data_IF_302431338547
#
_entry.id   IF_302431338547
#
_cell.length_a   1.000
_cell.length_b   1.000
_cell.length_c   1.000
_cell.angle_alpha   90.00
_cell.angle_beta   90.00
_cell.angle_gamma   90.00
#
_symmetry.space_group_name_H-M   'P 1'
#
loop_
_entity.id
_entity.type
_entity.pdbx_description
1 polymer ?
#
# COMPACT_ATOMS: atom_id res chain seq x y z
N UNK A 1 19.58 -48.25 22.83
CA UNK A 1 18.39 -47.88 22.63
C UNK A 1 18.16 -46.32 22.61
N UNK A 2 17.57 -46.21 21.18
CA UNK A 2 17.22 -44.59 21.06
C UNK A 2 15.73 -44.44 21.59
N UNK A 3 15.18 -43.06 22.51
CA UNK A 3 14.56 -42.91 23.38
C UNK A 3 13.37 -42.76 22.25
N UNK A 4 12.34 -42.81 22.07
CA UNK A 4 11.13 -42.46 21.53
C UNK A 4 10.81 -40.91 21.73
N UNK A 5 11.34 -39.94 20.57
CA UNK A 5 11.39 -38.34 20.37
C UNK A 5 9.70 -37.88 20.74
N UNK A 6 8.91 -38.63 22.15
CA UNK A 6 7.40 -37.78 22.34
C UNK A 6 7.23 -37.91 23.60
N UNK A 7 6.86 -37.02 24.38
CA UNK A 7 5.66 -36.64 25.77
C UNK A 7 4.60 -37.80 25.43
N UNK A 8 4.47 -38.59 26.53
CA UNK A 8 2.80 -39.19 26.56
C UNK A 8 1.75 -38.25 27.06
N UNK A 9 0.72 -37.89 26.36
CA UNK A 9 -0.06 -37.01 27.04
C UNK A 9 -1.43 -38.15 26.78
N UNK A 10 -2.09 -38.18 28.14
CA UNK A 10 -3.76 -38.88 28.13
C UNK A 10 -4.83 -37.68 27.81
N UNK A 11 -5.68 -37.99 26.88
CA UNK A 11 -6.73 -37.30 26.36
C UNK A 11 -8.15 -37.26 27.81
N UNK A 12 -8.82 -36.29 27.52
CA UNK A 12 -10.09 -36.37 28.59
C UNK A 12 -10.72 -37.78 29.25
N UNK A 13 -10.51 -38.82 28.35
CA UNK A 13 -11.10 -40.20 28.24
C UNK A 13 -9.86 -41.12 28.70
N UNK A 14 -8.68 -40.76 29.26
CA UNK A 14 -7.85 -41.65 29.00
C UNK A 14 -7.07 -42.66 28.18
N UNK A 15 -7.18 -42.23 26.75
CA UNK A 15 -6.37 -42.48 25.91
C UNK A 15 -5.38 -41.96 25.84
N UNK A 16 -3.62 -43.31 25.72
CA UNK A 16 -3.14 -42.30 25.04
C UNK A 16 -2.65 -41.76 23.74
N UNK A 17 -2.15 -40.67 23.70
CA UNK A 17 -1.46 -40.12 22.55
C UNK A 17 -0.15 -39.31 22.62
N UNK A 18 0.92 -40.01 21.67
CA UNK A 18 2.52 -39.26 21.64
C UNK A 18 2.45 -38.23 20.99
N UNK A 19 2.68 -36.94 21.73
CA UNK A 19 3.19 -35.61 21.68
C UNK A 19 4.48 -35.97 20.74
N UNK A 20 4.53 -36.33 19.41
CA UNK A 20 6.17 -36.19 18.60
C UNK A 20 6.58 -34.67 18.90
N UNK A 21 7.54 -34.38 19.83
CA UNK A 21 8.88 -33.39 19.47
C UNK A 21 9.36 -33.24 17.97
N UNK A 22 9.12 -32.87 16.84
CA UNK A 22 9.69 -32.56 15.76
C UNK A 22 11.05 -31.22 16.06
N UNK A 23 11.77 -31.99 17.09
CA UNK A 23 13.23 -31.74 17.43
C UNK A 23 14.14 -31.38 16.04
N UNK A 24 14.10 -32.24 15.13
CA UNK A 24 14.74 -32.59 13.80
C UNK A 24 14.60 -31.66 13.05
N UNK A 25 13.46 -30.93 13.25
CA UNK A 25 13.01 -29.87 12.26
C UNK A 25 13.42 -28.31 12.95
N UNK A 26 13.55 -28.41 14.26
CA UNK A 26 13.71 -26.69 14.55
C UNK A 26 15.43 -26.66 14.49
N UNK A 27 16.20 -26.27 13.64
CA UNK A 27 17.31 -25.11 13.52
C UNK A 27 17.62 -24.52 14.08
N UNK A 28 18.32 -24.23 15.41
CA UNK A 28 18.52 -23.68 16.41
C UNK A 28 20.31 -22.73 16.10
N UNK A 29 20.26 -21.20 15.50
CA UNK A 29 20.98 -20.87 15.39
C UNK A 29 21.84 -19.98 16.68
N UNK A 30 22.91 -20.47 16.84
CA UNK A 30 22.69 -19.09 18.25
C UNK A 30 23.79 -17.88 18.58
N UNK A 31 24.18 -16.88 19.46
CA UNK A 31 25.46 -16.09 18.75
C UNK A 31 25.47 -15.16 18.03
N UNK A 32 27.21 -15.14 17.91
CA UNK A 32 27.34 -14.27 16.73
C UNK A 32 26.59 -14.86 15.36
N UNK A 33 26.67 -16.18 14.93
CA UNK A 33 26.79 -16.58 13.36
C UNK A 33 25.21 -16.39 13.15
N UNK A 34 24.05 -16.36 14.27
CA UNK A 34 22.85 -16.01 14.10
C UNK A 34 22.43 -14.09 13.80
N UNK A 35 23.21 -13.45 14.09
CA UNK A 35 22.99 -12.16 14.20
C UNK A 35 23.99 -11.79 12.43
N UNK A 36 25.50 -12.35 12.15
CA UNK A 36 25.93 -12.30 10.65
C UNK A 36 24.74 -12.97 9.77
N UNK A 37 23.98 -14.01 10.16
CA UNK A 37 23.52 -14.48 9.36
C UNK A 37 21.88 -13.37 8.83
N UNK A 38 21.28 -13.11 10.24
CA UNK A 38 20.13 -11.76 9.39
C UNK A 38 20.78 -10.41 9.05
N UNK A 39 21.71 -10.20 9.52
CA UNK A 39 22.76 -9.33 8.45
C UNK A 39 22.62 -9.64 7.13
N UNK A 40 23.24 -10.74 6.87
CA UNK A 40 23.68 -11.00 5.33
C UNK A 40 22.21 -11.16 4.62
N UNK A 41 21.05 -11.55 5.42
CA UNK A 41 19.39 -12.15 4.53
C UNK A 41 18.92 -10.30 4.48
N UNK A 42 19.33 -9.35 5.36
CA UNK A 42 18.71 -7.97 5.12
C UNK A 42 19.51 -7.31 4.17
N UNK A 43 21.27 -7.43 4.06
CA UNK A 43 21.91 -6.97 3.01
C UNK A 43 21.71 -8.08 1.70
N UNK A 44 21.22 -8.85 1.92
CA UNK A 44 20.91 -9.44 0.49
C UNK A 44 19.43 -9.09 -0.59
N UNK A 45 18.18 -8.86 0.42
CA UNK A 45 17.43 -7.58 0.14
C UNK A 45 17.56 -6.39 -0.23
N UNK A 46 18.76 -5.33 0.34
CA UNK A 46 19.09 -3.94 -0.11
C UNK A 46 19.80 -4.24 -0.98
N UNK A 47 20.36 -5.01 -1.65
CA UNK A 47 21.10 -4.99 -2.40
C UNK A 47 20.44 -5.24 -3.68
N UNK A 48 19.25 -6.16 -3.88
CA UNK A 48 18.30 -6.30 -4.79
C UNK A 48 17.62 -5.07 -5.07
N UNK A 49 17.22 -4.18 -3.91
CA UNK A 49 16.74 -3.02 -4.12
C UNK A 49 17.54 -1.45 -4.86
N UNK A 50 18.83 -1.84 -4.55
CA UNK A 50 19.67 -0.73 -4.74
C UNK A 50 20.14 -0.58 -6.11
N UNK A 51 19.80 -1.54 -6.96
CA UNK A 51 19.53 -0.85 -8.61
C UNK A 51 18.61 -0.35 -8.90
N UNK A 52 17.33 -0.14 -8.16
CA UNK A 52 16.23 0.51 -7.94
C UNK A 52 15.96 2.23 -7.66
N UNK A 53 17.11 2.67 -6.71
CA UNK A 53 17.32 3.85 -6.45
C UNK A 53 17.69 5.30 -7.27
N UNK A 54 17.07 6.07 -6.93
CA UNK A 54 17.39 6.89 -7.72
C UNK A 54 17.06 7.68 -9.45
N UNK A 55 17.21 8.46 -9.88
CA UNK A 55 16.45 8.54 -11.19
C UNK A 55 17.04 7.83 -12.63
N UNK A 56 17.87 7.23 -12.81
CA UNK A 56 18.46 6.40 -13.27
C UNK A 56 17.94 5.30 -12.31
N UNK A 57 17.47 4.36 -11.75
CA UNK A 57 16.76 3.62 -11.18
C UNK A 57 16.12 2.64 -12.13
N UNK A 58 16.28 1.06 -12.47
CA UNK A 58 15.77 0.67 -12.96
C UNK A 58 14.50 -0.58 -12.63
N UNK A 59 13.04 -0.49 -13.27
CA UNK A 59 11.91 -1.10 -12.84
C UNK A 59 12.16 -2.56 -12.81
N UNK A 60 11.30 -3.69 -11.69
CA UNK A 60 11.69 -4.84 -11.81
C UNK A 60 10.44 -5.14 -12.01
N UNK A 61 10.23 -6.00 -12.45
CA UNK A 61 9.24 -7.17 -13.64
C UNK A 61 9.01 -8.17 -12.07
N UNK A 62 8.05 -8.06 -11.29
CA UNK A 62 7.41 -9.16 -10.56
C UNK A 62 6.38 -10.24 -11.20
N UNK A 63 6.17 -11.20 -10.26
CA UNK A 63 5.11 -12.04 -11.59
C UNK A 63 4.94 -12.95 -10.02
N UNK A 64 3.50 -12.28 -9.77
CA UNK A 64 2.91 -13.19 -8.78
C UNK A 64 2.49 -14.44 -8.87
N UNK A 65 2.36 -15.68 -7.46
CA UNK A 65 1.75 -16.81 -8.02
C UNK A 65 0.42 -17.32 -9.00
N UNK A 66 0.05 -16.10 -9.18
CA UNK A 66 -1.56 -16.12 -10.42
C UNK A 66 -1.35 -15.87 -11.14
N UNK A 67 0.21 -15.41 -11.71
CA UNK A 67 0.44 -15.26 -13.10
C UNK A 67 0.63 -13.91 -13.67
N UNK A 68 0.15 -12.74 -12.35
CA UNK A 68 -0.25 -11.26 -12.99
C UNK A 68 1.34 -10.62 -12.64
N UNK A 69 1.73 -10.02 -13.91
CA UNK A 69 2.70 -9.22 -14.39
C UNK A 69 2.83 -7.72 -13.92
N UNK A 70 3.44 -7.62 -12.44
CA UNK A 70 3.80 -6.13 -12.09
C UNK A 70 5.12 -5.81 -12.31
N UNK A 71 5.11 -4.36 -12.71
CA UNK A 71 6.47 -3.97 -13.76
C UNK A 71 6.32 -2.90 -12.80
N UNK A 72 7.43 -2.46 -11.88
CA UNK A 72 7.66 -1.04 -11.06
C UNK A 72 9.17 -0.68 -10.07
N UNK A 73 8.81 0.34 -10.14
CA UNK A 73 10.13 0.87 -8.99
C UNK A 73 9.63 1.02 -7.59
N UNK A 74 9.04 0.82 -7.46
CA UNK A 74 8.31 1.32 -6.02
C UNK A 74 8.66 0.00 -5.10
N UNK A 75 9.46 0.54 -4.25
CA UNK A 75 10.48 -0.17 -3.05
C UNK A 75 9.06 -1.51 -1.94
N UNK A 76 8.17 -0.78 -1.88
CA UNK A 76 7.25 -1.01 -1.00
C UNK A 76 6.42 -2.33 -1.52
N UNK A 77 5.90 -1.78 -3.21
CA UNK A 77 5.19 -3.04 -3.93
C UNK A 77 6.21 -4.13 -4.21
N UNK A 78 8.02 -3.67 -4.63
CA UNK A 78 8.56 -4.98 -5.00
C UNK A 78 8.69 -5.68 -3.65
N UNK A 79 8.73 -5.28 -2.49
CA UNK A 79 9.09 -6.14 -1.54
C UNK A 79 7.68 -7.00 -0.96
N UNK A 80 6.90 -6.19 -1.02
CA UNK A 80 5.23 -6.58 -1.11
C UNK A 80 5.12 -8.42 -2.08
N UNK A 81 5.19 -8.05 -3.03
CA UNK A 81 5.28 -8.84 -3.84
C UNK A 81 6.87 -9.68 -3.96
N UNK A 82 7.03 -10.21 -3.22
CA UNK A 82 8.28 -10.77 -2.84
C UNK A 82 8.53 -11.72 -1.96
N UNK A 83 8.34 -12.83 -2.17
CA UNK A 83 8.29 -14.47 -1.19
C UNK A 83 9.20 -14.11 -0.28
N UNK A 84 9.67 -13.80 0.86
CA UNK A 84 10.33 -13.39 1.54
C UNK A 84 10.59 -14.72 3.05
N UNK A 85 11.29 -15.85 3.01
CA UNK A 85 11.20 -16.52 4.30
C UNK A 85 11.83 -16.30 5.21
N UNK A 86 13.14 -15.74 5.20
CA UNK A 86 13.50 -15.39 6.31
C UNK A 86 13.09 -14.12 6.92
N UNK A 87 12.75 -14.07 8.45
CA UNK A 87 11.91 -13.20 9.34
C UNK A 87 12.25 -11.97 9.42
N UNK A 88 13.83 -11.83 9.22
CA UNK A 88 14.27 -10.57 9.44
C UNK A 88 14.09 -9.82 7.87
N UNK A 89 13.82 -10.81 6.35
CA UNK A 89 13.83 -10.11 5.70
C UNK A 89 11.89 -9.35 5.62
N UNK A 90 10.95 -10.26 6.27
CA UNK A 90 9.86 -9.89 6.64
C UNK A 90 9.42 -8.53 7.23
N UNK A 91 10.54 -8.30 8.73
CA UNK A 91 10.79 -6.86 8.89
C UNK A 91 11.46 -5.79 8.25
N UNK A 92 12.07 -6.58 7.15
CA UNK A 92 12.57 -5.54 6.19
C UNK A 92 11.05 -4.90 5.13
N UNK A 93 10.32 -5.91 5.00
CA UNK A 93 8.65 -5.20 4.17
C UNK A 93 8.15 -4.60 4.74
N UNK A 94 8.07 -4.60 5.90
CA UNK A 94 7.36 -4.37 7.22
C UNK A 94 7.74 -2.71 7.30
N UNK A 95 9.14 -2.14 7.18
CA UNK A 95 9.72 -1.15 7.39
C UNK A 95 10.03 -0.34 6.09
N UNK A 96 9.52 -1.04 4.71
CA UNK A 96 9.37 -0.36 3.92
C UNK A 96 7.69 -0.06 3.77
N UNK A 97 6.97 -1.09 4.22
CA UNK A 97 5.50 -0.70 4.12
C UNK A 97 4.84 0.47 4.99
N UNK A 98 5.56 0.66 6.39
CA UNK A 98 5.51 1.91 7.30
C UNK A 98 5.97 2.93 6.43
N UNK A 99 6.72 3.02 5.66
CA UNK A 99 7.16 4.66 5.16
C UNK A 99 6.58 5.09 3.94
N UNK A 100 6.47 3.89 2.90
CA UNK A 100 4.76 4.04 2.25
C UNK A 100 3.42 4.37 2.96
N UNK A 101 2.88 4.02 4.12
CA UNK A 101 2.08 4.28 4.88
C UNK A 101 2.29 5.70 5.38
N UNK A 102 3.00 6.24 5.45
CA UNK A 102 3.38 7.90 6.73
C UNK A 102 4.01 8.78 5.85
N UNK A 103 4.23 8.51 4.71
CA UNK A 103 4.74 9.65 4.19
C UNK A 103 4.72 9.36 2.55
N UNK A 104 4.80 8.16 1.88
CA UNK A 104 4.41 7.75 0.53
C UNK A 104 5.78 8.07 -0.43
N UNK A 105 6.92 8.11 -0.03
CA UNK A 105 8.17 8.64 -0.58
C UNK A 105 9.39 7.90 0.27
N UNK A 106 10.54 7.42 -0.43
CA UNK A 106 11.52 7.10 0.25
C UNK A 106 11.36 5.09 0.99
N UNK A 107 10.63 4.97 -0.11
CA UNK A 107 10.21 3.31 0.41
C UNK A 107 11.36 2.38 0.24
N UNK A 108 12.21 2.70 -1.07
CA UNK A 108 13.24 2.23 -1.40
C UNK A 108 14.26 2.41 -0.73
N UNK A 109 14.73 3.56 -0.39
CA UNK A 109 15.81 4.33 0.51
C UNK A 109 15.97 3.74 2.10
N UNK A 110 14.81 3.59 2.44
CA UNK A 110 14.78 4.05 3.94
C UNK A 110 15.37 1.58 4.10
N UNK A 111 15.05 1.05 3.39
CA UNK A 111 15.69 -0.25 3.19
C UNK A 111 16.87 -0.52 2.74
N UNK A 112 17.76 0.35 1.76
CA UNK A 112 18.88 0.14 1.14
C UNK A 112 19.57 1.04 2.60
N UNK A 113 19.09 1.91 3.45
CA UNK A 113 19.66 2.70 4.64
C UNK A 113 20.09 1.70 5.64
N UNK A 114 19.01 0.78 6.42
CA UNK A 114 18.88 -0.28 6.78
C UNK A 114 19.85 -1.78 6.37
N UNK A 115 19.73 -1.70 5.33
CA UNK A 115 20.63 -2.44 4.96
C UNK A 115 22.38 -1.90 4.91
N UNK A 116 22.84 -0.77 5.27
CA UNK A 116 23.85 -0.40 5.27
C UNK A 116 24.67 -0.01 6.40
N UNK A 117 23.24 0.09 7.28
CA UNK A 117 23.80 0.51 8.70
C UNK A 117 24.20 -1.09 9.22
N UNK A 118 23.58 -2.21 9.14
CA UNK A 118 23.47 -3.93 9.39
C UNK A 118 25.07 -4.43 8.87
N UNK A 119 24.88 -3.99 7.88
CA UNK A 119 26.45 -4.23 7.24
C UNK A 119 27.76 -3.58 8.05
N UNK A 120 27.05 -1.78 8.57
CA UNK A 120 28.65 -1.60 9.25
C UNK A 120 28.54 -2.32 10.55
N UNK A 121 27.21 -2.24 10.80
CA UNK A 121 27.10 -2.86 12.28
C UNK A 121 28.09 -4.23 12.65
N UNK A 122 28.20 -5.29 11.54
CA UNK A 122 29.12 -6.62 11.42
C UNK A 122 30.41 -6.33 11.23
N UNK A 123 30.73 -5.45 10.78
CA UNK A 123 32.28 -5.24 11.15
C UNK A 123 32.97 -4.51 12.40
N UNK A 124 31.72 -3.96 13.32
CA UNK A 124 31.87 -3.50 14.87
C UNK A 124 31.67 -4.76 15.95
N UNK A 125 30.71 -5.82 15.08
CA UNK A 125 30.52 -6.75 16.00
C UNK A 125 32.18 -7.94 15.77
N UNK A 126 32.00 -7.86 14.82
CA UNK A 126 33.46 -8.74 14.33
C UNK A 126 35.53 -8.15 15.09
N UNK A 127 35.09 -6.28 15.55
CA UNK A 127 35.73 -6.20 16.57
C UNK A 127 35.47 -6.54 18.45
N UNK A 128 34.51 -7.33 18.26
CA UNK A 128 34.17 -7.70 20.05
C UNK A 128 33.22 -6.56 20.43
N UNK A 129 32.70 -5.90 19.88
CA UNK A 129 31.79 -5.08 20.60
C UNK A 129 30.73 -5.31 20.69
N UNK A 130 30.19 -5.51 21.49
CA UNK A 130 29.06 -6.09 22.24
C UNK A 130 27.60 -5.38 21.17
N UNK A 131 26.40 -5.67 20.59
CA UNK A 131 25.77 -5.71 19.62
C UNK A 131 24.72 -4.48 20.03
N UNK A 132 24.28 -4.43 21.75
CA UNK A 132 23.36 -3.56 22.62
C UNK A 132 24.26 -1.93 22.23
N UNK A 133 25.83 -2.32 22.75
CA UNK A 133 26.20 -0.58 22.73
C UNK A 133 26.41 0.13 21.37
N UNK A 134 26.25 -0.74 20.14
CA UNK A 134 26.23 -0.44 18.83
C UNK A 134 24.88 0.06 18.41
N UNK A 135 23.65 -0.28 18.92
CA UNK A 135 22.29 0.11 18.95
C UNK A 135 22.05 1.05 19.79
N UNK A 136 22.42 1.22 20.91
CA UNK A 136 22.47 2.64 21.73
C UNK A 136 23.70 4.15 20.59
N UNK A 137 24.74 3.14 20.25
CA UNK A 137 25.16 4.36 19.27
C UNK A 137 24.77 5.02 18.18
N UNK A 138 24.12 4.06 17.54
CA UNK A 138 23.37 4.23 16.04
C UNK A 138 22.18 5.20 16.48
N UNK A 139 21.54 4.86 17.81
CA UNK A 139 20.66 6.07 18.87
C UNK A 139 20.87 7.06 18.31
N UNK A 140 21.89 7.35 19.39
CA UNK A 140 22.32 8.59 19.48
C UNK A 140 23.19 9.56 18.39
N UNK A 141 23.51 8.95 17.13
CA UNK A 141 24.31 9.21 15.97
C UNK A 141 22.99 9.80 15.11
N UNK A 142 21.75 9.24 15.23
CA UNK A 142 20.57 9.32 14.69
C UNK A 142 19.80 10.54 15.06
N UNK A 143 20.10 10.74 16.02
CA UNK A 143 19.30 12.19 17.04
C UNK A 143 20.15 13.34 16.76
N UNK A 144 21.45 12.93 16.31
CA UNK A 144 22.57 13.75 15.84
C UNK A 144 22.08 14.20 14.35
N UNK A 145 21.93 13.27 13.71
CA UNK A 145 21.80 13.72 12.34
C UNK A 145 20.35 14.41 11.61
N UNK A 146 19.28 14.21 12.61
CA UNK A 146 18.25 14.83 12.52
C UNK A 146 18.30 16.10 12.70
N UNK A 147 18.43 16.37 13.99
CA UNK A 147 19.00 17.94 14.37
C UNK A 147 20.19 18.74 13.37
N UNK A 148 20.71 18.02 12.68
CA UNK A 148 21.76 19.02 11.87
C UNK A 148 20.97 19.12 10.40
N UNK A 149 19.43 17.78 10.05
CA UNK A 149 19.11 18.12 9.21
C UNK A 149 17.78 19.58 9.19
N UNK A 150 17.23 19.44 10.12
CA UNK A 150 16.38 20.62 11.21
C UNK A 150 17.30 22.12 10.60
N UNK A 151 18.66 22.12 11.00
CA UNK A 151 19.67 23.10 11.00
C UNK A 151 19.72 23.41 9.32
N UNK A 152 19.72 22.68 8.60
CA UNK A 152 20.08 22.51 6.93
C UNK A 152 19.35 22.81 6.35
N UNK A 153 17.77 22.65 6.93
CA UNK A 153 16.32 22.79 6.00
C UNK A 153 15.96 23.87 5.91
N UNK A 154 15.50 24.46 4.44
CA UNK A 154 15.22 25.43 4.19
C UNK A 154 13.72 25.84 4.00
N UNK A 155 13.15 26.20 5.03
CA UNK A 155 11.55 26.64 4.61
C UNK A 155 11.05 27.00 3.61
N UNK A 156 9.92 26.58 2.90
CA UNK A 156 9.53 26.53 1.37
C UNK A 156 7.62 27.32 2.31
N UNK A 157 8.05 28.42 1.64
CA UNK A 157 6.42 29.05 2.17
C UNK A 157 5.56 28.94 0.78
N UNK A 158 4.36 27.73 1.43
CA UNK A 158 3.02 27.90 0.82
C UNK A 158 2.36 29.07 0.19
N UNK A 159 2.76 29.24 -1.08
CA UNK A 159 1.95 30.84 -1.70
C UNK A 159 0.70 30.18 -2.54
N UNK A 160 -0.27 30.08 -1.97
CA UNK A 160 -1.60 29.47 -2.69
C UNK A 160 -1.65 30.47 -4.63
N UNK A 161 -1.03 31.49 -4.52
CA UNK A 161 -0.76 32.14 -6.10
C UNK A 161 0.07 31.37 -6.74
N UNK A 162 1.66 30.67 -6.03
CA UNK A 162 2.51 30.42 -6.85
C UNK A 162 2.75 29.17 -6.65
N UNK A 163 2.20 28.36 -7.80
CA UNK A 163 2.31 26.69 -7.56
C UNK A 163 3.44 25.79 -8.10
N UNK A 164 4.14 26.91 -8.39
CA UNK A 164 5.37 26.32 -9.31
C UNK A 164 6.61 25.15 -8.33
N UNK A 165 6.48 26.40 -7.00
CA UNK A 165 7.73 25.15 -5.99
C UNK A 165 7.32 23.56 -5.55
N UNK A 166 6.08 23.80 -5.39
CA UNK A 166 5.07 22.67 -5.31
C UNK A 166 5.27 21.66 -6.54
N UNK A 167 5.00 22.36 -7.75
CA UNK A 167 5.19 21.14 -8.71
C UNK A 167 6.75 20.76 -9.42
N UNK A 168 7.77 21.72 -8.19
CA UNK A 168 9.15 21.07 -8.90
C UNK A 168 9.54 20.00 -7.79
N UNK A 169 8.95 20.01 -6.86
CA UNK A 169 8.76 19.50 -5.55
C UNK A 169 8.51 17.66 -6.31
N UNK A 170 7.11 17.57 -6.96
CA UNK A 170 6.55 16.85 -7.18
C UNK A 170 7.49 16.14 -8.31
N UNK A 171 7.80 16.85 -9.04
CA UNK A 171 8.45 16.55 -10.47
C UNK A 171 9.85 16.15 -10.12
N UNK A 172 10.62 16.15 -9.12
CA UNK A 172 11.69 15.38 -8.20
C UNK A 172 11.48 13.92 -7.70
N UNK A 173 10.13 14.04 -7.12
CA UNK A 173 9.80 12.19 -6.66
C UNK A 173 9.13 11.60 -8.14
N UNK A 174 8.70 12.12 -8.90
CA UNK A 174 8.15 11.37 -9.62
C UNK A 174 9.48 11.22 -11.38
N UNK A 175 10.13 12.26 -10.59
CA UNK A 175 11.87 11.47 -12.49
C UNK A 175 12.36 10.30 -12.01
N UNK A 176 12.53 9.55 -10.67
CA UNK A 176 12.55 7.83 -10.48
C UNK A 176 11.60 6.95 -11.11
N UNK A 177 10.54 7.17 -11.94
CA UNK A 177 9.01 6.49 -12.34
C UNK A 177 8.99 6.50 -13.59
N UNK A 178 8.71 5.42 -14.03
CA UNK A 178 8.05 5.19 -15.83
C UNK A 178 7.72 6.61 -16.31
N UNK A 179 7.10 7.30 -15.25
CA UNK A 179 6.34 8.52 -15.21
C UNK A 179 7.26 9.68 -15.82
N UNK A 180 8.59 9.76 -15.93
CA UNK A 180 9.57 10.59 -16.12
C UNK A 180 9.40 11.12 -17.69
N UNK A 181 9.02 10.66 -18.89
CA UNK A 181 8.29 11.29 -20.11
C UNK A 181 7.41 12.54 -19.74
N UNK A 182 6.74 12.51 -18.75
CA UNK A 182 5.01 13.37 -18.26
C UNK A 182 5.24 13.59 -17.64
N UNK A 183 6.81 14.11 -16.75
CA UNK A 183 6.50 14.15 -15.52
C UNK A 183 5.85 15.42 -14.50
N UNK A 184 5.92 16.28 -15.63
CA UNK A 184 5.18 17.84 -15.18
C UNK A 184 4.49 17.91 -15.73
N UNK A 185 3.30 17.51 -16.48
CA UNK A 185 1.79 16.75 -16.65
C UNK A 185 1.22 16.49 -15.18
N UNK A 186 1.54 15.55 -14.84
CA UNK A 186 1.62 14.62 -13.87
C UNK A 186 1.97 15.29 -12.53
N UNK A 187 2.81 16.21 -11.99
CA UNK A 187 3.25 16.86 -10.94
C UNK A 187 1.96 17.75 -10.80
N UNK A 188 1.71 18.70 -12.31
CA UNK A 188 0.18 19.89 -12.17
C UNK A 188 -0.80 19.29 -12.00
N UNK A 189 -1.04 17.51 -12.02
CA UNK A 189 -2.30 16.89 -11.99
C UNK A 189 -2.21 16.96 -10.35
N UNK A 190 -0.99 16.00 -9.67
CA UNK A 190 -0.96 15.68 -8.13
C UNK A 190 -1.09 17.19 -7.32
N UNK A 191 -0.38 18.22 -7.83
CA UNK A 191 -0.41 19.64 -7.19
C UNK A 191 -1.99 19.79 -6.75
N UNK A 192 -2.72 20.26 -8.04
CA UNK A 192 -4.12 20.50 -8.24
C UNK A 192 -4.83 20.04 -7.23
N UNK A 193 -4.66 18.27 -8.08
CA UNK A 193 -5.55 17.64 -6.90
C UNK A 193 -5.82 17.88 -5.10
N UNK A 194 -4.32 17.66 -4.64
CA UNK A 194 -4.22 18.19 -3.48
C UNK A 194 -4.43 19.24 -2.75
N UNK A 195 -4.24 20.60 -3.84
CA UNK A 195 -4.41 21.58 -3.39
C UNK A 195 -6.06 21.76 -3.81
N UNK A 196 -6.84 21.12 -4.11
CA UNK A 196 -7.74 21.42 -4.24
C UNK A 196 -8.88 20.80 -3.13
N UNK A 197 -8.51 19.55 -2.53
CA UNK A 197 -8.73 18.88 -1.02
C UNK A 197 -8.41 19.69 0.05
N UNK A 198 -7.07 20.39 0.16
CA UNK A 198 -6.39 20.27 1.08
C UNK A 198 -6.64 21.66 1.95
N UNK A 199 -7.08 20.99 3.65
CA UNK A 199 -7.74 22.33 4.39
C UNK A 199 -6.52 23.38 4.85
N UNK A 200 -6.22 24.40 4.45
CA UNK A 200 -5.11 25.28 4.24
C UNK A 200 -4.62 25.81 6.14
N UNK A 201 -5.87 25.73 6.98
CA UNK A 201 -5.99 25.94 7.95
C UNK A 201 -5.61 24.84 9.16
N UNK A 202 -5.84 23.82 8.49
CA UNK A 202 -5.26 22.53 9.20
C UNK A 202 -4.05 21.53 9.30
N UNK A 203 -3.73 22.41 7.46
CA UNK A 203 -2.56 21.34 6.81
C UNK A 203 -2.91 20.33 6.52
N UNK A 204 -4.03 19.73 6.53
CA UNK A 204 -4.53 18.61 6.54
C UNK A 204 -5.41 17.50 5.12
N UNK A 205 -4.84 16.73 4.49
CA UNK A 205 -5.41 16.34 3.26
C UNK A 205 -6.02 15.07 3.62
N UNK A 206 -7.65 15.41 3.06
CA UNK A 206 -8.08 13.83 3.16
C UNK A 206 -7.94 13.08 1.61
N UNK A 207 -7.36 12.31 1.66
CA UNK A 207 -7.29 11.21 0.36
C UNK A 207 -8.30 10.97 -0.23
N UNK A 208 -9.12 10.59 1.28
CA UNK A 208 -10.59 9.55 0.24
C UNK A 208 -11.11 10.11 -0.64
N UNK A 209 -11.19 11.64 -0.84
CA UNK A 209 -11.74 12.95 -1.73
C UNK A 209 -11.11 13.07 -2.76
N UNK A 210 -9.67 11.89 -3.04
CA UNK A 210 -9.07 11.98 -4.32
C UNK A 210 -9.47 10.45 -4.88
N UNK A 211 -10.19 10.53 -5.89
CA UNK A 211 -10.53 8.91 -6.55
C UNK A 211 -9.88 9.01 -7.75
N UNK A 212 -8.71 7.82 -7.87
CA UNK A 212 -8.09 7.70 -8.65
C UNK A 212 -8.55 6.37 -9.35
N UNK A 213 -9.48 6.48 -10.53
CA UNK A 213 -9.87 5.70 -11.43
C UNK A 213 -8.57 5.74 -12.97
N UNK A 214 -8.89 3.97 -12.68
CA UNK A 214 -7.64 3.61 -13.91
C UNK A 214 -8.46 2.89 -15.16
N UNK A 215 -7.98 3.53 -16.59
CA UNK A 215 -8.80 2.87 -17.79
C UNK A 215 -8.04 2.07 -18.72
N UNK A 216 -7.93 1.40 -19.21
CA UNK A 216 -6.94 0.42 -19.96
C UNK A 216 -7.49 1.04 -21.47
N UNK A 217 -6.10 1.92 -22.07
CA UNK A 217 -6.17 2.11 -23.78
C UNK A 217 -5.46 4.02 -23.40
N UNK A 218 -5.32 4.35 -24.82
CA UNK A 218 -4.75 5.80 -24.52
C UNK A 218 -3.30 5.65 -24.74
N UNK A 219 -2.74 6.89 -24.58
CA UNK A 219 -1.18 7.16 -23.82
C UNK A 219 -1.16 7.95 -22.83
N UNK A 220 -0.16 7.72 -21.84
CA UNK A 220 -0.09 8.08 -20.15
C UNK A 220 -0.38 9.63 -20.21
N UNK A 221 -0.55 10.31 -21.24
CA UNK A 221 -0.46 11.62 -21.66
C UNK A 221 -1.96 12.12 -21.31
N UNK A 222 -2.76 11.05 -22.43
CA UNK A 222 -4.08 11.28 -22.04
C UNK A 222 -4.63 11.54 -20.52
N UNK A 223 -4.14 11.28 -19.65
CA UNK A 223 -4.33 11.27 -18.20
C UNK A 223 -5.05 12.68 -17.86
N UNK A 224 -5.78 13.07 -17.25
CA UNK A 224 -6.12 14.76 -17.03
C UNK A 224 -7.43 14.37 -15.38
N UNK A 225 -6.79 15.42 -14.50
CA UNK A 225 -7.88 16.08 -13.77
C UNK A 225 -9.10 15.95 -13.75
N UNK A 226 -10.58 15.29 -13.75
CA UNK A 226 -11.59 15.91 -13.49
C UNK A 226 -12.21 16.39 -12.57
N UNK A 227 -12.88 17.35 -12.76
CA UNK A 227 -12.86 18.45 -11.46
C UNK A 227 -14.18 18.01 -11.24
N UNK A 228 -14.78 16.64 -10.76
CA UNK A 228 -15.58 16.35 -10.44
C UNK A 228 -15.36 14.87 -10.27
N UNK A 229 -16.58 13.77 -10.15
CA UNK A 229 -16.40 12.27 -9.82
C UNK A 229 -16.76 11.82 -11.47
N UNK A 230 -15.80 10.80 -11.67
CA UNK A 230 -15.76 9.44 -12.25
C UNK A 230 -16.79 8.27 -11.81
N UNK A 231 -17.65 7.95 -12.55
CA UNK A 231 -18.23 6.64 -12.08
C UNK A 231 -18.47 5.62 -13.00
N UNK A 232 -17.82 4.21 -12.77
CA UNK A 232 -17.66 3.60 -14.07
C UNK A 232 -18.93 2.94 -14.45
N UNK A 233 -19.96 3.77 -14.59
CA UNK A 233 -21.56 3.17 -15.13
C UNK A 233 -21.87 3.94 -16.53
N UNK A 234 -22.19 2.88 -17.31
CA UNK A 234 -22.96 3.13 -18.39
C UNK A 234 -25.02 3.68 -17.90
N UNK A 235 -25.30 4.25 -18.51
CA UNK A 235 -26.54 4.97 -18.58
C UNK A 235 -27.48 3.54 -18.34
N UNK A 236 -28.62 3.98 -17.76
CA UNK A 236 -29.33 2.72 -17.44
C UNK A 236 -29.76 2.16 -18.93
N UNK A 237 -30.46 3.15 -19.60
CA UNK A 237 -31.28 2.40 -20.79
C UNK A 237 -30.70 2.95 -22.21
N UNK A 238 -30.64 2.51 -23.27
CA UNK A 238 -29.53 3.40 -24.21
C UNK A 238 -30.25 4.31 -24.68
N UNK A 239 -31.40 4.37 -24.68
CA UNK A 239 -32.35 5.83 -25.30
C UNK A 239 -31.96 7.57 -24.45
N UNK A 240 -31.36 6.64 -23.53
CA UNK A 240 -30.96 8.27 -22.46
C UNK A 240 -29.89 9.22 -23.07
N UNK A 241 -30.19 10.56 -23.10
CA UNK A 241 -29.35 11.42 -23.71
C UNK A 241 -27.98 10.86 -23.08
N UNK A 242 -27.17 10.73 -24.27
CA UNK A 242 -25.64 10.89 -23.13
C UNK A 242 -25.08 11.82 -22.97
N UNK A 243 -25.01 13.36 -23.07
CA UNK A 243 -24.55 14.05 -22.45
C UNK A 243 -25.81 15.44 -22.18
N UNK A 244 -25.58 15.54 -20.53
CA UNK A 244 -26.24 16.49 -19.90
C UNK A 244 -26.02 17.92 -19.58
N UNK A 245 -26.48 18.88 -19.59
CA UNK A 245 -25.50 20.21 -19.51
C UNK A 245 -26.51 20.66 -18.17
N UNK A 246 -26.17 21.23 -17.08
CA UNK A 246 -26.71 21.85 -15.85
C UNK A 246 -27.56 21.21 -15.31
N UNK A 247 -27.17 19.88 -14.97
CA UNK A 247 -28.25 19.17 -14.13
C UNK A 247 -28.70 19.23 -12.69
N UNK A 248 -29.85 18.81 -12.60
CA UNK A 248 -29.91 18.51 -10.86
C UNK A 248 -29.83 17.03 -10.49
N UNK A 249 -28.93 17.11 -9.55
CA UNK A 249 -28.33 15.18 -9.37
C UNK A 249 -29.49 14.91 -8.02
N UNK A 250 -30.01 13.60 -7.88
CA UNK A 250 -30.59 13.47 -6.95
C UNK A 250 -29.62 11.76 -6.67
N UNK A 251 -29.16 12.17 -5.20
CA UNK A 251 -28.55 10.55 -4.60
C UNK A 251 -29.69 10.17 -3.55
N UNK A 252 -29.82 8.91 -4.04
CA UNK A 252 -30.54 8.45 -3.67
C UNK A 252 -30.47 6.65 -3.13
N UNK A 253 -30.52 6.23 -1.71
CA UNK A 253 -30.11 4.93 -1.44
C UNK A 253 -31.17 3.89 -1.55
N UNK A 254 -32.91 4.51 -2.19
CA UNK A 254 -33.41 3.70 -2.15
C UNK A 254 -33.43 2.88 -3.46
N UNK A 255 -33.69 1.65 -3.91
CA UNK A 255 -34.17 1.00 -5.23
C UNK A 255 -35.34 2.08 -6.13
N UNK A 256 -35.67 1.74 -7.01
CA UNK A 256 -36.22 1.64 -8.10
C UNK A 256 -37.04 0.79 -8.46
N UNK A 257 -37.97 -0.03 -7.29
CA UNK A 257 -38.70 -1.25 -7.36
C UNK A 257 -40.11 -0.90 -6.64
N UNK A 258 -40.96 -2.09 -7.11
CA UNK A 258 -42.38 -1.69 -6.23
C UNK A 258 -41.89 -2.10 -5.18
N UNK A 259 -42.66 -1.48 -3.83
CA UNK A 259 -42.03 -1.53 -2.43
C UNK A 259 -42.57 -2.74 -1.48
N UNK A 260 -41.29 -3.85 -1.46
CA UNK A 260 -40.91 -5.03 -1.14
C UNK A 260 -41.20 -4.44 0.58
N UNK A 261 -41.95 -5.86 1.46
CA UNK A 261 -41.47 -5.39 2.84
C UNK A 261 -40.34 -6.25 3.10
N UNK A 262 -39.82 -5.73 3.87
CA UNK A 262 -38.38 -6.32 4.24
C UNK A 262 -38.88 -7.97 5.17
N UNK A 263 -39.54 -8.02 6.11
CA UNK A 263 -40.41 -9.03 6.36
C UNK A 263 -41.03 -9.96 5.29
N UNK A 264 -41.16 -11.66 5.69
CA UNK A 264 -41.77 -12.51 4.97
C UNK A 264 -43.01 -12.14 4.66
N UNK A 265 -43.66 -11.58 3.46
CA UNK A 265 -44.99 -11.41 3.12
C UNK A 265 -44.88 -12.43 1.85
N UNK A 266 -46.58 -13.06 2.40
CA UNK A 266 -47.06 -13.80 1.48
C UNK A 266 -48.24 -12.59 0.88
N UNK A 267 -48.22 -12.41 -0.79
CA UNK A 267 -49.53 -11.89 -1.38
C UNK A 267 -50.21 -13.07 -1.87
N UNK A 268 -51.38 -13.53 -0.93
CA UNK A 268 -52.10 -14.26 -1.97
C UNK A 268 -53.03 -13.57 -2.68
N UNK A 269 -53.23 -14.33 -3.69
CA UNK A 269 -54.15 -13.13 -4.51
C UNK A 269 -55.16 -14.40 -5.26
N UNK A 270 -56.81 -14.35 -4.82
CA UNK A 270 -58.12 -15.31 -4.78
C UNK A 270 -58.96 -15.20 -5.92
N UNK A 271 -58.74 -13.82 -6.80
CA UNK A 271 -59.51 -13.33 -7.52
C UNK A 271 -58.70 -12.44 -9.19
N UNK A 272 -59.37 -12.85 -10.24
CA UNK A 272 -58.88 -12.17 -10.90
C UNK A 272 -58.65 -11.04 -11.39
N UNK A 273 -59.68 -10.47 -10.21
CA UNK A 273 -59.47 -9.27 -10.29
C UNK A 273 -58.71 -8.18 -9.14
N UNK A 274 -58.18 -8.94 -8.41
CA UNK A 274 -57.42 -8.37 -7.30
C UNK A 274 -55.91 -8.48 -8.16
N UNK A 275 -55.81 -9.44 -9.35
CA UNK A 275 -54.30 -9.19 -10.06
C UNK A 275 -54.73 -8.28 -10.75
N UNK A 276 -55.77 -7.54 -11.54
CA UNK A 276 -55.93 -6.76 -12.24
C UNK A 276 -55.41 -5.29 -11.27
N UNK A 277 -56.08 -5.32 -9.98
CA UNK A 277 -55.72 -4.48 -9.42
C UNK A 277 -54.13 -4.35 -8.47
N UNK A 278 -53.64 -4.77 -8.34
CA UNK A 278 -52.23 -5.48 -8.30
C UNK A 278 -51.16 -4.87 -9.59
N UNK A 279 -51.88 -5.13 -10.79
CA UNK A 279 -50.59 -4.56 -11.75
C UNK A 279 -51.56 -3.45 -11.99
N UNK A 280 -52.20 -2.35 -12.12
CA UNK A 280 -52.49 -1.12 -11.69
C UNK A 280 -51.57 -0.45 -11.14
N UNK A 281 -52.00 -1.19 -9.49
CA UNK A 281 -50.91 -0.60 -8.15
C UNK A 281 -49.13 -0.73 -8.46
N UNK A 282 -48.73 -1.32 -9.42
CA UNK A 282 -47.11 -1.60 -9.90
C UNK A 282 -47.33 -0.93 -11.13
N UNK A 283 -48.26 0.06 -11.89
CA UNK A 283 -47.63 0.80 -12.98
C UNK A 283 -47.70 2.26 -12.56
N UNK A 284 -48.64 2.29 -10.82
CA UNK A 284 -48.98 3.69 -10.67
C UNK A 284 -47.55 4.44 -9.80
N UNK A 285 -47.20 3.40 -8.93
CA UNK A 285 -45.92 3.43 -8.30
C UNK A 285 -44.46 2.94 -8.68
#
# INVERSE_FOLDING_TARGET
MSGFPGTFAFDEYGRPFIILREQDKQKRITGTDAIKSHILAARSIASTLKTSLGPKGLDKIMVSPDGDVTVTNDGATIMKLMDVEHEIGKLMVQLSQSQDDEIGDGTTGVVVLAGALLEQAEGLIDRGIHPIRIADGFELAAQCAVKQLDAIAEPFPIDPNNKEPLIQIAMTTLGSKIVNKCHRQMAEMAVDAVLNVADIEKKDVNFELIKIETKVGGRMEDSMLVKGVVVDKTMSHAQMPKTLRNVKLAILTCPFEPPKPKTKHKLDVTSAEDYKLLREYEQEK
#
